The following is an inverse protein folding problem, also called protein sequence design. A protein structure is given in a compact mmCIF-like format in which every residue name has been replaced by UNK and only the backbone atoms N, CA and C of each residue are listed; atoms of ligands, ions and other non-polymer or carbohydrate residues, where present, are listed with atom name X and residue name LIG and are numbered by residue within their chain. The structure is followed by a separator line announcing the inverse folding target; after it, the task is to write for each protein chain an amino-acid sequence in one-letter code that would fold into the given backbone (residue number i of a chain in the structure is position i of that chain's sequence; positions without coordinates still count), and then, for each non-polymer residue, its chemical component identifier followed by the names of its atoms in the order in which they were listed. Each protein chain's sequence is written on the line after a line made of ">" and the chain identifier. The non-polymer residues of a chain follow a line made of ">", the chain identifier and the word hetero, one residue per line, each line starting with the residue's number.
data_IF_587465431557
#
_entry.id   IF_587465431557
#
_cell.length_a   1.000
_cell.length_b   1.000
_cell.length_c   1.000
_cell.angle_alpha   90.00
_cell.angle_beta   90.00
_cell.angle_gamma   90.00
#
_symmetry.space_group_name_H-M   'P 1'
#
loop_
_entity.id
_entity.type
_entity.pdbx_description
1 polymer ?
#
# COMPACT_ATOMS: atom_id res chain seq x y z
N UNK A 1 45.90 9.38 1.49
CA UNK A 1 44.75 9.04 0.23
C UNK A 1 43.76 9.64 -0.10
N UNK A 2 43.94 10.39 -1.10
CA UNK A 2 43.30 11.78 -1.52
C UNK A 2 41.56 10.90 -2.10
N UNK A 3 40.76 11.34 -1.20
CA UNK A 3 39.42 10.57 -1.94
C UNK A 3 39.35 11.59 -3.40
N UNK A 4 39.13 10.57 -4.07
CA UNK A 4 38.81 11.26 -5.88
C UNK A 4 37.27 11.60 -5.24
N UNK A 5 36.72 12.71 -4.90
CA UNK A 5 35.58 13.28 -4.90
C UNK A 5 34.97 12.88 -6.97
N UNK A 6 33.59 11.97 -6.73
CA UNK A 6 33.27 11.59 -8.13
C UNK A 6 32.94 13.20 -8.26
N UNK A 7 33.55 13.12 -9.42
CA UNK A 7 32.52 14.60 -10.13
C UNK A 7 31.26 14.91 -10.51
N UNK A 8 30.73 13.73 -10.41
CA UNK A 8 29.09 13.30 -10.16
C UNK A 8 27.84 14.16 -9.27
N UNK A 9 27.56 15.35 -10.23
CA UNK A 9 26.05 15.90 -9.46
C UNK A 9 25.21 15.90 -9.74
N UNK A 10 24.32 15.43 -8.32
CA UNK A 10 22.73 14.91 -8.06
C UNK A 10 22.04 16.25 -8.05
N UNK A 11 21.00 16.09 -7.98
CA UNK A 11 19.72 17.10 -7.93
C UNK A 11 18.76 15.71 -7.57
N UNK A 12 18.48 16.13 -5.64
CA UNK A 12 17.19 15.35 -5.83
C UNK A 12 15.74 16.63 -5.48
N UNK A 13 14.88 15.97 -6.98
CA UNK A 13 13.38 16.21 -7.51
C UNK A 13 12.43 16.12 -6.14
N UNK A 14 11.77 17.17 -5.29
CA UNK A 14 10.96 16.96 -4.84
C UNK A 14 11.30 16.90 -2.97
N UNK A 15 10.91 17.76 -2.60
CA UNK A 15 11.51 17.69 -0.95
C UNK A 15 10.11 17.50 -0.47
N UNK A 16 9.56 15.96 0.36
CA UNK A 16 8.90 15.55 1.06
C UNK A 16 9.76 14.65 1.74
N UNK A 17 8.84 13.80 2.34
CA UNK A 17 9.83 12.38 3.00
C UNK A 17 10.89 12.12 2.04
N UNK A 18 10.65 11.49 1.18
CA UNK A 18 11.33 10.38 0.55
C UNK A 18 12.50 11.52 0.15
N UNK A 19 12.24 12.77 -0.25
CA UNK A 19 13.17 13.72 -1.20
C UNK A 19 14.22 14.20 -0.08
N UNK A 20 13.48 14.18 1.64
CA UNK A 20 14.42 14.27 2.56
C UNK A 20 15.36 13.37 2.91
N UNK A 21 15.10 11.99 2.78
CA UNK A 21 15.50 10.66 3.18
C UNK A 21 16.96 10.46 2.11
N UNK A 22 16.33 10.86 0.86
CA UNK A 22 17.85 11.31 -0.14
C UNK A 22 19.25 12.34 0.23
N UNK A 23 18.12 13.48 0.83
CA UNK A 23 19.39 14.45 1.27
C UNK A 23 19.87 13.98 2.34
N UNK A 24 19.99 13.57 3.51
CA UNK A 24 20.63 12.74 4.71
C UNK A 24 21.56 11.68 3.57
N UNK A 25 20.93 10.53 3.12
CA UNK A 25 21.90 9.91 2.51
C UNK A 25 22.94 10.59 1.10
N UNK A 26 22.76 10.92 1.09
CA UNK A 26 23.70 11.55 -0.03
C UNK A 26 24.63 12.47 0.71
N UNK A 27 24.61 13.65 1.67
CA UNK A 27 24.84 14.21 2.51
C UNK A 27 26.07 13.52 3.72
N UNK A 28 25.94 12.46 4.20
CA UNK A 28 26.49 11.49 4.95
C UNK A 28 27.50 10.66 4.34
N UNK A 29 27.23 10.71 2.54
CA UNK A 29 28.27 10.07 1.70
C UNK A 29 29.28 11.39 1.29
N UNK A 30 28.80 12.53 1.57
CA UNK A 30 29.79 13.24 1.06
C UNK A 30 29.81 14.04 -0.04
N UNK A 31 28.41 12.91 -0.41
CA UNK A 31 28.11 13.29 -2.49
C UNK A 31 27.48 14.95 -2.44
N UNK A 32 28.08 15.62 -3.74
CA UNK A 32 27.65 16.55 -4.07
C UNK A 32 26.60 16.98 -4.67
N UNK A 33 25.22 17.35 -4.22
CA UNK A 33 24.26 17.77 -4.71
C UNK A 33 23.27 19.08 -4.79
N UNK A 34 22.15 19.09 -5.29
CA UNK A 34 21.08 20.44 -4.94
C UNK A 34 19.75 19.42 -4.88
N UNK A 35 19.09 20.47 -4.47
CA UNK A 35 17.10 20.18 -4.41
C UNK A 35 16.59 21.00 -5.48
N UNK A 36 15.85 20.34 -5.71
CA UNK A 36 14.89 21.09 -6.10
C UNK A 36 13.48 21.09 -6.08
N UNK A 37 12.47 21.85 -5.55
CA UNK A 37 11.05 21.31 -6.26
C UNK A 37 10.09 22.42 -6.36
N UNK A 38 9.07 21.27 -6.61
CA UNK A 38 7.77 22.58 -7.40
C UNK A 38 6.79 23.36 -6.85
N UNK A 39 7.07 23.35 -5.52
CA UNK A 39 6.19 23.92 -4.14
C UNK A 39 7.56 25.20 -4.23
N UNK A 40 6.85 26.36 -3.64
CA UNK A 40 7.06 27.19 -2.94
C UNK A 40 7.73 26.94 -1.83
N UNK A 41 6.88 26.58 -1.04
CA UNK A 41 7.29 25.98 -0.07
C UNK A 41 6.86 24.80 0.70
N UNK A 42 7.91 23.64 0.52
CA UNK A 42 8.11 22.22 -0.08
C UNK A 42 7.43 21.67 1.63
N UNK A 43 7.87 20.95 2.19
CA UNK A 43 7.66 20.50 4.04
C UNK A 43 8.73 20.28 4.51
N UNK A 44 9.54 19.61 3.82
CA UNK A 44 11.14 19.64 4.72
C UNK A 44 11.99 20.98 4.22
N UNK A 45 11.61 22.13 3.52
CA UNK A 45 12.36 23.21 3.44
C UNK A 45 13.09 24.00 4.35
N UNK A 46 12.28 23.83 5.49
CA UNK A 46 12.83 24.48 6.64
C UNK A 46 13.82 23.54 7.65
N UNK A 47 13.51 22.07 8.02
CA UNK A 47 14.59 21.08 7.83
C UNK A 47 15.77 20.92 7.40
N UNK A 48 15.48 21.16 5.68
CA UNK A 48 16.63 21.65 4.77
C UNK A 48 17.57 22.41 5.33
N UNK A 49 17.14 23.99 5.35
CA UNK A 49 18.05 24.83 5.16
C UNK A 49 19.11 25.21 6.70
N UNK A 50 18.17 24.36 7.80
CA UNK A 50 18.80 24.17 8.93
C UNK A 50 19.58 23.26 8.77
N UNK A 51 19.50 22.08 8.67
CA UNK A 51 20.60 21.02 9.25
C UNK A 51 21.42 21.17 7.60
N UNK A 52 21.21 21.35 6.35
CA UNK A 52 22.00 21.24 5.37
C UNK A 52 22.40 22.62 4.91
N UNK A 53 22.60 23.64 5.10
CA UNK A 53 22.61 25.46 4.67
C UNK A 53 23.27 25.90 3.61
N UNK A 54 24.39 25.02 3.30
CA UNK A 54 25.35 24.74 2.09
C UNK A 54 24.89 24.49 0.83
N UNK A 55 23.70 23.29 0.82
CA UNK A 55 22.80 22.90 -0.23
C UNK A 55 21.82 24.12 -1.11
N UNK A 56 22.65 24.13 -2.09
CA UNK A 56 21.67 24.82 -3.54
C UNK A 56 20.15 23.98 -3.06
N UNK A 57 19.34 25.06 -3.41
CA UNK A 57 18.05 24.58 -3.04
C UNK A 57 17.29 25.63 -4.35
N UNK A 58 16.49 25.12 -4.82
CA UNK A 58 15.53 25.75 -5.82
C UNK A 58 13.90 25.46 -5.59
N UNK A 59 13.07 26.22 -5.48
CA UNK A 59 11.07 26.43 -4.97
C UNK A 59 10.54 26.82 -6.27
N UNK A 60 9.54 26.43 -6.87
CA UNK A 60 8.89 26.89 -7.56
C UNK A 60 8.74 26.01 -9.16
N UNK A 61 8.50 26.61 -9.81
CA UNK A 61 8.73 25.91 -11.62
C UNK A 61 10.39 25.93 -11.52
N UNK A 62 10.06 24.08 -12.09
CA UNK A 62 11.79 23.40 -12.12
C UNK A 62 12.27 24.04 -13.62
N UNK A 63 13.48 24.82 -13.61
CA UNK A 63 14.25 24.83 -14.35
C UNK A 63 14.86 23.89 -15.02
N UNK A 64 15.00 23.87 -16.27
CA UNK A 64 15.58 22.55 -17.32
C UNK A 64 17.19 22.89 -17.29
N UNK A 65 17.72 23.85 -16.95
CA UNK A 65 19.25 24.68 -17.43
C UNK A 65 19.71 23.60 -16.26
N UNK A 66 18.61 24.02 -15.02
CA UNK A 66 19.57 23.74 -13.62
C UNK A 66 19.49 22.24 -13.27
N UNK A 67 18.34 21.75 -14.08
CA UNK A 67 18.32 19.77 -13.57
C UNK A 67 19.27 19.19 -14.94
N UNK A 68 19.61 20.14 -16.12
CA UNK A 68 20.86 19.42 -17.01
C UNK A 68 22.11 19.45 -16.09
N UNK A 69 22.25 20.58 -15.19
CA UNK A 69 23.45 20.31 -14.63
C UNK A 69 24.08 18.91 -13.78
N UNK A 70 23.30 18.08 -13.68
CA UNK A 70 22.99 16.85 -13.19
C UNK A 70 23.09 15.88 -13.96
N UNK A 71 23.93 14.69 -13.72
CA UNK A 71 24.20 13.85 -14.18
C UNK A 71 23.20 12.52 -14.02
N UNK A 72 22.51 12.71 -12.62
CA UNK A 72 21.51 12.18 -12.28
C UNK A 72 20.37 13.11 -11.64
N UNK A 73 19.22 12.92 -11.62
CA UNK A 73 18.01 13.12 -11.14
C UNK A 73 17.79 12.03 -10.31
N UNK A 74 17.76 12.42 -8.59
CA UNK A 74 16.68 11.56 -7.79
C UNK A 74 15.34 11.88 -7.56
N UNK A 75 13.95 11.57 -8.34
CA UNK A 75 12.95 11.99 -8.74
C UNK A 75 12.13 11.82 -7.37
N UNK A 76 11.27 12.29 -6.45
CA UNK A 76 10.33 11.82 -5.76
C UNK A 76 9.43 10.93 -5.91
N UNK A 77 8.56 9.86 -5.52
CA UNK A 77 7.58 9.26 -6.68
C UNK A 77 6.12 10.68 -6.31
N UNK A 78 6.16 11.77 -5.24
CA UNK A 78 5.24 12.30 -5.62
C UNK A 78 5.08 13.33 -6.87
N UNK A 79 5.83 13.16 -8.18
CA UNK A 79 5.99 13.94 -8.90
C UNK A 79 6.04 12.66 -10.25
N UNK A 80 5.47 13.53 -11.31
CA UNK A 80 5.10 12.72 -12.32
C UNK A 80 6.57 12.56 -13.19
N UNK A 81 6.90 11.64 -13.74
CA UNK A 81 7.93 11.43 -14.79
C UNK A 81 7.48 12.19 -15.98
N UNK A 82 6.21 12.18 -16.55
CA UNK A 82 5.38 13.34 -17.36
C UNK A 82 5.73 14.73 -17.46
N UNK A 83 6.22 15.15 -16.30
CA UNK A 83 6.20 16.45 -15.98
C UNK A 83 7.33 17.27 -17.10
N UNK A 84 7.07 18.09 -17.65
CA UNK A 84 7.76 18.61 -18.75
C UNK A 84 9.11 18.86 -18.82
N UNK A 85 9.41 19.72 -17.61
CA UNK A 85 10.81 19.59 -16.97
C UNK A 85 11.82 18.46 -17.18
N UNK A 86 11.53 17.11 -16.36
CA UNK A 86 11.82 16.60 -16.25
C UNK A 86 12.27 15.90 -17.76
N UNK A 87 11.09 15.42 -18.19
CA UNK A 87 11.41 15.13 -19.75
C UNK A 87 12.24 15.52 -20.38
N UNK A 88 12.16 16.83 -20.57
CA UNK A 88 13.20 17.78 -20.94
C UNK A 88 14.80 17.93 -20.57
N UNK A 89 15.27 17.01 -19.17
CA UNK A 89 15.84 16.96 -19.04
C UNK A 89 16.46 15.18 -19.32
N UNK A 90 15.78 14.71 -19.18
CA UNK A 90 15.95 13.08 -19.63
C UNK A 90 16.16 12.80 -21.23
N UNK A 91 15.80 13.66 -22.21
CA UNK A 91 16.32 14.21 -23.76
C UNK A 91 17.02 14.28 -23.54
N UNK A 92 17.98 15.25 -22.76
CA UNK A 92 19.29 15.77 -23.00
C UNK A 92 19.97 14.96 -22.35
N UNK A 93 19.59 13.25 -22.09
CA UNK A 93 20.79 12.48 -21.44
C UNK A 93 20.73 12.17 -19.98
N UNK A 94 20.20 13.26 -18.85
CA UNK A 94 19.65 13.11 -17.56
C UNK A 94 19.24 12.35 -17.10
N UNK A 95 20.10 11.37 -16.31
CA UNK A 95 19.66 9.67 -16.32
C UNK A 95 18.28 9.79 -14.72
N UNK A 96 17.05 9.51 -14.92
CA UNK A 96 16.00 9.58 -13.70
C UNK A 96 16.04 8.63 -13.16
N UNK A 97 16.32 9.08 -11.91
CA UNK A 97 16.42 7.36 -10.96
C UNK A 97 15.31 7.72 -9.69
N UNK A 98 14.95 6.71 -8.82
CA UNK A 98 14.30 6.99 -7.41
C UNK A 98 15.20 6.87 -6.23
N UNK A 99 13.98 6.92 -5.09
CA UNK A 99 14.72 6.60 -3.61
C UNK A 99 15.10 5.22 -3.43
N UNK A 100 13.63 4.10 -4.38
CA UNK A 100 14.38 2.79 -4.25
C UNK A 100 15.30 2.34 -5.01
N UNK A 101 15.78 2.87 -6.01
CA UNK A 101 16.95 2.84 -7.41
C UNK A 101 18.34 2.51 -6.45
N UNK A 102 17.98 3.75 -5.83
CA UNK A 102 19.43 4.29 -4.56
C UNK A 102 19.60 3.17 -3.67
N UNK A 103 18.37 2.65 -3.05
CA UNK A 103 18.22 1.80 -2.09
C UNK A 103 18.73 0.53 -2.27
N UNK A 104 18.12 -0.10 -3.73
CA UNK A 104 18.60 -1.42 -3.83
C UNK A 104 19.94 -1.46 -4.76
N UNK A 105 21.22 -0.51 -4.94
CA UNK A 105 22.10 -0.21 -5.33
C UNK A 105 22.96 -0.09 -3.94
N UNK A 106 22.54 0.05 -2.78
CA UNK A 106 23.32 0.39 -1.50
C UNK A 106 22.65 -1.23 -0.38
N UNK A 107 21.92 -1.31 -0.44
CA UNK A 107 21.15 -2.59 0.47
C UNK A 107 22.16 -3.89 -0.11
N UNK A 108 22.86 -4.39 1.06
CA UNK A 108 23.41 -5.41 1.06
C UNK A 108 22.73 -7.04 1.51
N UNK A 109 21.68 -6.69 2.34
CA UNK A 109 20.64 -7.87 2.67
C UNK A 109 19.77 -8.32 1.60
N UNK A 110 18.91 -9.48 1.49
CA UNK A 110 18.12 -9.73 0.62
C UNK A 110 17.02 -8.95 0.67
N UNK A 111 16.12 -8.63 -0.36
CA UNK A 111 15.13 -7.99 -0.17
C UNK A 111 13.75 -8.65 -0.88
N UNK A 112 12.80 -9.00 0.05
CA UNK A 112 11.57 -8.86 -0.05
C UNK A 112 10.41 -7.45 -0.53
N UNK A 113 10.16 -7.77 -2.10
CA UNK A 113 9.58 -6.40 -2.59
C UNK A 113 7.83 -6.79 -2.69
N UNK A 114 7.36 -5.93 -2.15
CA UNK A 114 5.80 -5.95 -2.75
C UNK A 114 4.68 -5.24 -2.78
N UNK A 115 4.07 -5.13 -3.98
CA UNK A 115 3.41 -4.55 -4.35
C UNK A 115 1.79 -4.93 -4.75
N UNK A 116 1.63 -4.14 -5.18
CA UNK A 116 -0.04 -4.50 -5.45
C UNK A 116 -0.93 -3.40 -5.44
N UNK A 117 -2.53 -2.98 -5.86
CA UNK A 117 -3.63 -2.29 -5.86
C UNK A 117 -3.56 -2.26 -3.77
N UNK A 118 -3.89 -3.42 -3.48
CA UNK A 118 -4.63 -3.36 -2.03
C UNK A 118 -3.61 -4.49 -1.53
N UNK A 119 -3.61 -4.18 -0.18
CA UNK A 119 -3.13 -5.31 0.96
C UNK A 119 -1.46 -5.46 1.11
N UNK A 120 -1.03 -4.48 0.25
CA UNK A 120 0.64 -4.05 0.53
C UNK A 120 0.80 -4.26 2.10
N UNK A 121 0.47 -3.22 2.81
CA UNK A 121 0.73 -2.95 4.05
C UNK A 121 0.69 -4.73 4.95
N UNK A 122 -0.36 -4.36 4.88
CA UNK A 122 -0.61 -5.72 5.71
C UNK A 122 0.46 -6.91 5.54
N UNK A 123 0.36 -7.20 4.29
CA UNK A 123 1.09 -8.44 4.03
C UNK A 123 2.46 -7.96 3.84
N UNK A 124 3.48 -6.38 4.24
CA UNK A 124 4.49 -6.24 4.15
C UNK A 124 4.81 -6.58 5.80
N UNK A 125 3.82 -5.71 6.51
CA UNK A 125 4.07 -5.90 7.84
C UNK A 125 3.58 -7.36 8.53
N UNK A 126 3.23 -8.61 8.20
CA UNK A 126 3.17 -9.85 8.41
C UNK A 126 4.46 -10.18 8.11
N UNK A 127 4.81 -10.23 6.80
CA UNK A 127 6.14 -10.53 6.52
C UNK A 127 7.54 -10.24 7.50
N UNK A 128 6.94 -9.06 7.65
CA UNK A 128 8.11 -8.44 8.69
C UNK A 128 8.02 -9.18 10.12
N UNK A 129 6.95 -9.82 10.39
CA UNK A 129 6.42 -9.75 11.60
C UNK A 129 7.25 -11.41 11.95
N UNK A 130 7.20 -11.83 10.75
CA UNK A 130 7.32 -13.91 10.18
C UNK A 130 8.73 -13.48 10.52
N UNK A 131 9.61 -12.57 10.21
CA UNK A 131 10.89 -12.57 10.03
C UNK A 131 11.48 -12.07 11.47
N UNK A 132 10.91 -11.28 12.04
CA UNK A 132 11.33 -11.01 13.52
C UNK A 132 11.00 -12.64 14.13
N UNK A 133 9.97 -12.86 14.20
CA UNK A 133 9.81 -14.26 15.23
C UNK A 133 10.59 -15.39 14.76
N UNK A 134 11.21 -15.52 13.54
CA UNK A 134 12.03 -16.52 12.95
C UNK A 134 13.37 -15.71 13.00
N UNK A 135 13.42 -14.89 14.08
CA UNK A 135 15.10 -14.33 14.87
C UNK A 135 15.88 -13.61 13.63
N UNK A 136 15.20 -13.10 12.61
CA UNK A 136 15.69 -12.21 11.94
C UNK A 136 16.01 -10.72 12.31
N UNK A 137 17.08 -9.83 12.17
CA UNK A 137 17.36 -8.70 11.94
C UNK A 137 16.58 -7.92 10.70
N UNK A 138 15.23 -7.63 11.00
CA UNK A 138 14.98 -6.97 9.59
C UNK A 138 14.49 -5.97 9.76
N UNK A 139 14.51 -5.18 8.52
CA UNK A 139 13.81 -3.65 8.54
C UNK A 139 12.98 -3.40 7.34
N UNK A 140 11.56 -3.05 7.73
CA UNK A 140 10.66 -3.08 7.29
C UNK A 140 10.10 -1.59 6.85
N UNK A 141 9.63 -0.70 5.29
CA UNK A 141 9.67 0.29 4.99
C UNK A 141 8.78 0.20 3.21
N UNK A 142 9.23 1.66 3.14
CA UNK A 142 9.74 2.02 1.77
C UNK A 142 8.48 3.12 1.57
N UNK A 143 7.34 2.53 0.72
CA UNK A 143 5.88 3.21 0.69
C UNK A 143 5.02 3.30 2.09
N UNK A 144 5.52 2.15 2.99
CA UNK A 144 5.19 1.92 4.21
C UNK A 144 6.05 2.72 5.31
N UNK A 145 5.85 3.42 6.53
CA UNK A 145 6.29 4.19 7.38
C UNK A 145 7.66 4.78 7.55
N UNK A 146 8.49 3.95 7.59
CA UNK A 146 10.55 4.37 7.53
C UNK A 146 10.40 4.80 5.71
N UNK A 147 10.79 5.70 5.07
CA UNK A 147 12.03 5.31 3.80
C UNK A 147 13.24 4.53 3.72
N UNK A 148 13.41 3.97 2.56
CA UNK A 148 13.67 2.99 2.20
C UNK A 148 15.23 3.42 2.41
N UNK A 149 15.64 4.37 2.16
CA UNK A 149 17.05 5.03 2.68
C UNK A 149 17.80 5.20 4.14
N UNK A 150 16.34 5.03 4.69
CA UNK A 150 17.06 5.60 5.91
C UNK A 150 17.03 4.36 6.73
N UNK A 151 16.68 3.06 6.38
CA UNK A 151 16.49 1.73 6.46
C UNK A 151 17.57 1.21 6.50
N UNK A 152 18.59 1.72 6.09
CA UNK A 152 20.06 1.00 5.47
C UNK A 152 20.83 0.57 6.80
N UNK A 153 21.45 0.00 7.36
CA UNK A 153 22.10 -1.18 8.10
C UNK A 153 22.79 -1.72 7.51
N UNK A 154 24.14 -2.61 7.80
CA UNK A 154 24.79 -3.23 7.82
C UNK A 154 24.53 -4.26 9.07
N UNK A 155 23.62 -4.10 9.77
CA UNK A 155 23.33 -5.63 10.59
C UNK A 155 21.71 -5.90 10.48
N UNK A 156 21.42 -5.49 9.25
CA UNK A 156 20.04 -6.04 8.54
C UNK A 156 20.25 -7.08 8.05
N UNK A 157 19.80 -8.11 8.35
CA UNK A 157 19.27 -9.87 7.25
C UNK A 157 18.68 -10.46 6.16
N UNK A 158 17.63 -8.78 6.44
CA UNK A 158 16.18 -8.93 5.63
C UNK A 158 15.93 -7.88 5.28
N UNK A 159 15.24 -6.96 4.26
CA UNK A 159 14.34 -6.26 4.20
C UNK A 159 13.26 -6.18 3.75
N UNK A 160 12.11 -5.64 3.89
CA UNK A 160 10.70 -6.57 3.54
C UNK A 160 10.32 -5.14 3.47
N UNK A 161 10.10 -4.22 2.14
CA UNK A 161 9.74 -3.19 1.32
C UNK A 161 8.07 -3.15 0.54
N UNK A 162 7.62 -2.44 1.05
CA UNK A 162 6.30 -2.36 0.17
C UNK A 162 6.49 -1.44 -1.12
N UNK A 163 6.11 -1.28 -2.03
CA UNK A 163 6.78 -0.26 -3.14
C UNK A 163 5.02 0.22 -3.80
N UNK A 164 5.33 1.42 -3.99
CA UNK A 164 4.00 1.75 -4.89
C UNK A 164 4.65 1.92 -6.40
N UNK A 165 3.47 1.69 -7.43
CA UNK A 165 3.66 1.73 -8.47
C UNK A 165 4.51 3.00 -9.02
N UNK A 166 4.38 4.37 -8.26
CA UNK A 166 5.45 5.32 -8.68
C UNK A 166 6.79 5.65 -8.28
N UNK A 167 7.07 4.59 -6.91
CA UNK A 167 8.02 4.42 -6.80
C UNK A 167 9.34 3.14 -7.57
N UNK A 168 8.22 2.37 -8.45
CA UNK A 168 8.68 1.55 -9.11
C UNK A 168 8.72 2.21 -10.73
N UNK A 169 8.44 3.07 -10.94
CA UNK A 169 8.44 3.84 -12.34
C UNK A 169 9.73 4.63 -12.40
N UNK A 170 10.62 4.76 -11.29
CA UNK A 170 12.11 5.52 -11.02
C UNK A 170 12.88 4.37 -10.70
N UNK A 171 12.69 2.70 -11.00
CA UNK A 171 13.55 1.42 -10.13
C UNK A 171 13.61 0.41 -11.32
N UNK A 172 14.82 0.41 -11.62
CA UNK A 172 15.63 -0.47 -12.99
C UNK A 172 15.93 -1.54 -12.52
N UNK A 173 17.06 -1.60 -11.56
CA UNK A 173 18.05 -2.61 -10.88
C UNK A 173 17.31 -3.08 -9.31
N UNK A 174 15.91 -3.31 -9.05
CA UNK A 174 15.78 -3.84 -7.78
C UNK A 174 16.41 -5.31 -7.43
N UNK A 175 16.52 -6.27 -7.97
CA UNK A 175 17.13 -7.40 -8.24
C UNK A 175 16.89 -8.11 -6.92
N UNK A 176 15.22 -8.06 -6.79
CA UNK A 176 15.12 -8.54 -5.03
C UNK A 176 14.64 -9.99 -4.98
N UNK A 177 15.31 -10.66 -3.62
CA UNK A 177 15.44 -12.17 -3.57
C UNK A 177 13.99 -12.71 -3.65
N UNK A 178 12.66 -11.91 -3.37
CA UNK A 178 11.20 -12.37 -3.71
C UNK A 178 10.43 -11.19 -3.76
N UNK A 179 9.85 -11.52 -4.94
CA UNK A 179 8.98 -10.32 -5.86
C UNK A 179 7.50 -10.76 -5.82
N UNK A 180 6.42 -9.81 -5.41
CA UNK A 180 4.90 -10.10 -5.61
C UNK A 180 4.40 -8.65 -6.02
N UNK A 181 3.27 -8.82 -6.80
CA UNK A 181 2.40 -7.70 -6.65
C UNK A 181 1.40 -9.05 -6.34
N UNK A 182 0.14 -8.75 -5.36
CA UNK A 182 -0.38 -9.14 -4.92
C UNK A 182 -1.77 -9.41 -5.42
N UNK A 183 -1.91 -8.12 -6.20
CA UNK A 183 -3.28 -7.70 -7.00
C UNK A 183 -3.37 -7.00 -7.90
N UNK A 184 -4.03 -6.58 -8.85
CA UNK A 184 -3.82 -5.15 -9.70
C UNK A 184 -5.76 -4.55 -9.95
N UNK A 185 -5.89 -3.55 -9.43
CA UNK A 185 -7.09 -3.20 -9.71
C UNK A 185 -6.91 -1.63 -10.32
N UNK A 186 -7.94 -1.25 -10.49
CA UNK A 186 -7.97 0.64 -11.14
C UNK A 186 -7.79 1.44 -9.34
N UNK A 187 -6.72 2.12 -9.62
CA UNK A 187 -5.96 2.56 -8.61
C UNK A 187 -5.18 4.09 -9.32
N UNK A 188 -5.29 5.39 -9.16
CA UNK A 188 -4.59 6.52 -9.31
C UNK A 188 -4.62 6.93 -11.04
N UNK A 189 -5.76 6.48 -11.41
CA UNK A 189 -6.11 6.88 -12.56
C UNK A 189 -6.36 8.09 -13.09
N UNK A 190 -5.97 9.17 -12.44
CA UNK A 190 -5.81 10.63 -12.45
C UNK A 190 -4.07 10.76 -13.15
N UNK A 191 -3.40 10.12 -12.66
CA UNK A 191 -1.90 9.68 -12.93
C UNK A 191 -1.44 9.08 -13.91
N UNK A 192 -2.00 7.41 -14.24
CA UNK A 192 -1.62 6.66 -15.43
C UNK A 192 -3.11 7.03 -16.57
N UNK A 193 -2.67 6.74 -17.78
CA UNK A 193 -3.19 6.70 -19.30
C UNK A 193 -4.55 5.57 -19.14
N UNK A 194 -4.18 4.89 -17.90
CA UNK A 194 -5.37 3.99 -17.61
C UNK A 194 -4.79 2.68 -17.01
N UNK A 195 -5.70 1.17 -16.92
CA UNK A 195 -4.88 0.18 -15.73
C UNK A 195 -3.79 -0.47 -16.63
N UNK A 196 -3.39 -0.37 -18.35
CA UNK A 196 -2.45 -1.25 -18.54
C UNK A 196 -0.92 0.04 -18.15
N UNK A 197 -1.11 1.30 -18.09
CA UNK A 197 -0.16 1.85 -18.02
C UNK A 197 0.58 1.93 -16.42
N UNK A 198 -0.45 1.60 -15.76
CA UNK A 198 -0.65 1.13 -14.05
C UNK A 198 0.16 -0.12 -13.78
N UNK A 199 -0.80 -0.97 -14.45
CA UNK A 199 -0.40 -2.61 -14.56
C UNK A 199 0.93 -2.51 -14.69
N UNK A 200 1.99 -2.25 -15.75
CA UNK A 200 3.13 -2.11 -16.28
C UNK A 200 4.37 -1.10 -15.29
N UNK A 201 3.85 -0.08 -14.64
CA UNK A 201 4.89 0.32 -13.22
C UNK A 201 4.65 -0.48 -12.39
N UNK A 202 3.69 -1.38 -12.11
CA UNK A 202 3.67 -2.26 -10.68
C UNK A 202 5.10 -3.57 -11.26
N UNK A 203 4.30 -3.92 -12.50
CA UNK A 203 5.63 -5.47 -12.74
C UNK A 203 7.05 -5.01 -13.31
N UNK A 204 7.53 -4.07 -13.05
CA UNK A 204 8.51 -3.74 -12.68
C UNK A 204 9.25 -4.02 -11.58
N UNK A 205 8.71 -4.03 -10.53
CA UNK A 205 9.31 -4.84 -9.47
C UNK A 205 9.67 -6.33 -9.74
N UNK A 206 9.17 -6.92 -10.42
CA UNK A 206 10.01 -7.96 -11.07
C UNK A 206 11.07 -8.24 -11.96
N UNK A 207 12.04 -7.26 -12.30
CA UNK A 207 12.65 -6.99 -13.06
C UNK A 207 14.06 -7.20 -12.26
N UNK A 208 14.80 -8.19 -12.51
CA UNK A 208 15.81 -9.08 -11.85
C UNK A 208 15.31 -9.88 -10.64
N UNK A 209 14.58 -10.29 -10.06
CA UNK A 209 13.94 -10.88 -9.13
C UNK A 209 14.45 -12.00 -9.29
N UNK A 210 14.99 -12.70 -7.97
CA UNK A 210 15.47 -13.96 -8.25
C UNK A 210 14.23 -15.34 -7.82
N UNK A 211 13.32 -14.85 -7.58
CA UNK A 211 11.99 -15.78 -6.93
C UNK A 211 10.44 -14.99 -7.33
N UNK A 212 9.80 -15.49 -7.67
CA UNK A 212 8.36 -14.58 -7.37
C UNK A 212 7.07 -15.41 -6.63
N UNK A 213 6.42 -14.59 -6.36
CA UNK A 213 5.37 -15.43 -5.27
C UNK A 213 3.79 -13.93 -6.42
N UNK A 214 2.99 -15.50 -6.83
CA UNK A 214 1.81 -14.86 -7.84
C UNK A 214 0.46 -15.15 -7.16
N UNK A 215 -0.21 -14.20 -7.51
CA UNK A 215 -1.32 -14.51 -7.21
C UNK A 215 -2.80 -15.23 -8.02
N UNK A 216 -2.81 -17.11 -8.22
CA UNK A 216 -3.59 -17.42 -8.74
C UNK A 216 -5.08 -16.76 -9.14
N UNK A 217 -5.69 -15.73 -8.62
CA UNK A 217 -6.99 -15.56 -8.47
C UNK A 217 -6.88 -14.42 -9.57
N UNK A 218 -5.82 -13.43 -9.62
CA UNK A 218 -5.67 -12.40 -10.55
C UNK A 218 -4.57 -12.51 -11.68
N UNK A 219 -5.19 -12.65 -12.65
CA UNK A 219 -4.36 -12.75 -13.66
C UNK A 219 -3.31 -11.95 -13.90
N UNK A 220 -3.84 -10.55 -13.55
CA UNK A 220 -2.89 -9.12 -14.10
C UNK A 220 -1.61 -9.00 -13.00
N UNK A 221 -2.00 -9.94 -11.67
CA UNK A 221 -0.76 -9.78 -10.85
C UNK A 221 0.39 -11.00 -11.22
N UNK A 222 0.16 -11.43 -12.61
CA UNK A 222 1.30 -13.28 -13.25
C UNK A 222 2.26 -11.76 -13.48
N UNK A 223 3.53 -12.12 -13.53
CA UNK A 223 4.52 -11.69 -14.35
C UNK A 223 4.57 -12.84 -15.98
N UNK A 224 5.73 -11.89 -16.66
CA UNK A 224 6.49 -12.68 -17.71
C UNK A 224 7.58 -12.62 -16.93
N UNK A 225 8.00 -14.00 -16.70
CA UNK A 225 9.26 -14.58 -16.06
C UNK A 225 10.02 -15.16 -16.76
N UNK A 226 11.53 -15.12 -16.90
CA UNK A 226 12.44 -16.18 -17.54
C UNK A 226 11.79 -17.81 -17.12
N UNK A 227 12.38 -18.47 -18.11
CA UNK A 227 12.92 -19.97 -17.74
C UNK A 227 13.74 -19.77 -16.72
N UNK A 228 13.25 -20.82 -15.29
CA UNK A 228 13.92 -20.90 -14.17
C UNK A 228 13.95 -20.29 -13.13
N UNK A 229 13.10 -19.75 -13.00
CA UNK A 229 12.70 -18.41 -11.95
C UNK A 229 11.72 -19.16 -11.66
N UNK A 230 12.08 -19.81 -9.97
CA UNK A 230 11.10 -19.94 -8.94
C UNK A 230 9.53 -19.23 -9.02
N UNK A 231 8.41 -19.93 -9.03
CA UNK A 231 7.32 -19.08 -9.19
C UNK A 231 6.73 -19.97 -7.96
N UNK A 232 6.43 -19.42 -6.64
CA UNK A 232 5.25 -19.23 -5.85
C UNK A 232 4.02 -19.06 -6.33
N UNK A 233 3.07 -19.98 -5.77
CA UNK A 233 1.48 -19.56 -5.71
C UNK A 233 1.24 -19.35 -4.49
N UNK A 234 -0.29 -18.11 -4.57
CA UNK A 234 -1.14 -18.07 -3.11
C UNK A 234 -2.36 -17.79 -4.24
N UNK A 235 -3.59 -18.60 -3.11
CA UNK A 235 -4.78 -18.45 -3.58
C UNK A 235 -5.73 -18.85 -2.43
N UNK A 236 -7.22 -18.44 -2.70
CA UNK A 236 -8.43 -18.93 -1.86
C UNK A 236 -8.73 -20.31 -1.93
N UNK A 237 -8.34 -21.11 -3.21
CA UNK A 237 -8.49 -22.27 -3.71
C UNK A 237 -7.28 -23.22 -3.11
N UNK A 238 -7.37 -24.69 -3.94
CA UNK A 238 -6.81 -25.54 -3.02
C UNK A 238 -5.60 -25.38 -4.07
N UNK A 239 -4.23 -25.58 -2.63
CA UNK A 239 -2.90 -25.45 -3.61
C UNK A 239 -2.32 -26.23 -4.83
N UNK A 240 -1.60 -25.24 -5.14
CA UNK A 240 -1.12 -26.17 -6.61
C UNK A 240 0.32 -27.01 -5.51
N UNK A 241 1.50 -27.55 -6.38
CA UNK A 241 2.19 -28.29 -6.41
C UNK A 241 3.47 -26.95 -5.55
N UNK A 242 3.33 -25.91 -6.23
CA UNK A 242 4.95 -24.85 -5.63
C UNK A 242 3.60 -24.22 -5.00
N UNK A 243 2.59 -23.96 -3.85
CA UNK A 243 1.45 -23.16 -3.90
C UNK A 243 0.81 -23.08 -2.68
N UNK A 244 0.67 -22.25 -2.05
CA UNK A 244 -0.42 -21.79 -1.00
C UNK A 244 -1.87 -21.86 -0.75
N UNK A 245 -2.50 -22.24 -0.20
CA UNK A 245 -4.32 -22.01 -0.36
C UNK A 245 -4.90 -22.80 0.77
N UNK A 246 -6.14 -23.18 0.29
CA UNK A 246 -7.68 -23.63 1.97
C UNK A 246 -7.33 -25.00 1.58
N UNK A 247 -7.27 -25.64 2.26
CA UNK A 247 -7.96 -27.37 1.91
C UNK A 247 -8.84 -27.42 3.49
N UNK A 248 -9.86 -27.94 3.25
CA UNK A 248 -10.83 -28.87 3.98
C UNK A 248 -10.42 -30.00 4.44
N UNK A 249 -10.72 -30.15 5.68
CA UNK A 249 -11.02 -31.98 6.34
C UNK A 249 -11.52 -31.36 7.58
N UNK A 250 -12.46 -32.71 7.96
CA UNK A 250 -13.46 -32.51 8.29
C UNK A 250 -14.15 -31.42 9.27
N UNK A 251 -14.72 -30.64 8.19
CA UNK A 251 -15.32 -29.41 8.35
C UNK A 251 -14.59 -28.37 8.69
N UNK A 252 -13.54 -28.40 8.81
CA UNK A 252 -12.37 -27.01 9.50
C UNK A 252 -11.86 -26.86 8.03
N UNK A 253 -11.66 -25.49 7.79
CA UNK A 253 -11.02 -24.70 6.59
C UNK A 253 -9.59 -24.60 7.51
N UNK A 254 -8.45 -24.66 6.68
CA UNK A 254 -6.88 -24.60 7.19
C UNK A 254 -6.10 -23.79 5.75
N UNK A 255 -4.98 -23.06 6.28
CA UNK A 255 -4.27 -22.41 5.53
C UNK A 255 -3.28 -23.96 5.32
N UNK A 256 -2.62 -24.15 4.17
CA UNK A 256 -1.92 -24.85 3.58
C UNK A 256 -0.97 -24.69 2.33
N UNK A 257 -0.04 -25.81 2.44
CA UNK A 257 1.08 -25.51 1.61
C UNK A 257 1.10 -26.81 0.76
N UNK A 258 1.08 -27.01 -0.64
CA UNK A 258 1.14 -28.15 -1.06
C UNK A 258 0.00 -28.88 -1.01
N UNK A 259 0.25 -30.00 -0.15
CA UNK A 259 -0.67 -31.40 0.72
C UNK A 259 -0.92 -31.20 1.82
N UNK A 260 -0.13 -29.73 2.87
CA UNK A 260 -0.11 -30.34 4.29
C UNK A 260 -0.52 -29.13 4.96
N UNK A 261 -1.53 -29.47 5.73
CA UNK A 261 -2.07 -28.50 6.40
C UNK A 261 -1.41 -27.90 7.54
N UNK A 262 -1.56 -26.46 7.55
CA UNK A 262 -0.39 -25.86 8.17
C UNK A 262 -1.11 -24.98 9.68
N UNK A 263 -2.51 -24.54 9.20
CA UNK A 263 -3.02 -23.86 10.55
C UNK A 263 -4.29 -23.91 10.40
N UNK A 264 -5.02 -23.92 11.48
CA UNK A 264 -6.67 -23.90 11.10
C UNK A 264 -6.93 -22.28 10.83
N UNK A 265 -7.93 -21.96 10.15
CA UNK A 265 -8.10 -20.54 9.43
C UNK A 265 -8.63 -20.02 10.95
N UNK A 266 -9.63 -20.84 11.64
CA UNK A 266 -10.22 -20.26 13.28
C UNK A 266 -9.01 -19.52 13.88
N UNK A 267 -7.92 -19.87 13.79
CA UNK A 267 -6.79 -19.60 14.71
C UNK A 267 -6.28 -17.49 14.20
N UNK A 268 -6.66 -17.96 12.67
CA UNK A 268 -6.55 -15.93 12.35
C UNK A 268 -7.15 -14.80 13.17
N UNK A 269 -6.88 -14.21 13.91
CA UNK A 269 -7.28 -12.88 14.21
C UNK A 269 -8.06 -11.93 13.18
N UNK A 270 -7.36 -11.95 12.17
CA UNK A 270 -7.71 -10.96 10.85
C UNK A 270 -8.70 -11.92 10.30
N UNK A 271 -10.01 -11.55 10.36
CA UNK A 271 -11.54 -12.00 9.64
C UNK A 271 -11.36 -11.92 8.00
N UNK A 272 -12.10 -12.23 7.77
CA UNK A 272 -12.57 -12.19 6.21
C UNK A 272 -11.78 -12.91 5.32
N UNK A 273 -12.56 -12.70 3.82
CA UNK A 273 -11.35 -13.87 2.90
C UNK A 273 -9.90 -13.12 2.48
N UNK A 274 -10.31 -11.95 2.06
CA UNK A 274 -9.43 -11.28 1.92
C UNK A 274 -8.30 -11.16 3.03
N UNK A 275 -8.58 -11.57 3.53
CA UNK A 275 -7.11 -11.66 4.70
C UNK A 275 -6.60 -12.82 5.04
N UNK A 276 -7.74 -14.10 4.69
CA UNK A 276 -7.27 -15.35 4.51
C UNK A 276 -6.22 -15.31 3.45
N UNK A 277 -6.25 -14.67 2.41
CA UNK A 277 -5.28 -14.52 1.25
C UNK A 277 -4.13 -13.72 1.43
N UNK A 278 -3.99 -12.49 2.18
CA UNK A 278 -3.34 -11.52 2.71
C UNK A 278 -2.35 -12.82 3.62
N UNK A 279 -2.37 -13.72 4.79
CA UNK A 279 -1.97 -14.82 5.59
C UNK A 279 -1.20 -15.39 4.10
N UNK A 280 -1.87 -16.22 3.45
CA UNK A 280 -1.31 -17.10 2.83
C UNK A 280 -0.01 -16.41 1.67
N UNK A 281 -0.20 -14.97 0.87
CA UNK A 281 0.76 -14.63 0.33
C UNK A 281 1.90 -14.01 1.17
N UNK A 282 1.62 -14.02 3.01
CA UNK A 282 3.04 -13.41 3.61
C UNK A 282 3.46 -14.89 3.84
N UNK A 283 2.84 -16.16 3.99
CA UNK A 283 3.40 -17.44 3.90
C UNK A 283 4.25 -17.71 2.97
N UNK A 284 3.86 -17.27 1.75
CA UNK A 284 4.09 -17.71 0.66
C UNK A 284 5.69 -17.08 0.28
N UNK A 285 5.49 -15.76 0.72
CA UNK A 285 6.91 -14.52 0.35
C UNK A 285 7.57 -15.00 2.00
N UNK A 286 7.23 -15.29 3.05
CA UNK A 286 8.35 -15.78 4.41
C UNK A 286 8.94 -17.34 3.77
N UNK A 287 8.12 -18.27 3.05
CA UNK A 287 8.76 -19.64 3.15
C UNK A 287 9.76 -18.97 1.43
N UNK A 288 9.79 -18.29 0.65
CA UNK A 288 10.53 -17.80 -0.71
C UNK A 288 11.67 -16.96 -0.07
N UNK A 289 11.26 -16.37 0.85
CA UNK A 289 12.70 -16.25 1.57
C UNK A 289 13.23 -16.67 2.46
N UNK A 290 12.98 -18.30 2.98
CA UNK A 290 13.76 -19.23 3.60
C UNK A 290 13.32 -19.15 4.91
N UNK A 291 11.92 -18.35 5.15
CA UNK A 291 11.53 -18.75 6.60
C UNK A 291 11.35 -19.58 6.96
N UNK A 292 11.39 -20.27 7.80
CA UNK A 292 10.67 -21.73 8.86
C UNK A 292 9.33 -20.98 8.97
N UNK A 293 8.95 -22.49 8.97
CA UNK A 293 7.10 -22.40 8.92
C UNK A 293 6.47 -21.70 10.36
N UNK A 294 7.62 -23.05 11.17
CA UNK A 294 7.00 -22.49 12.66
C UNK A 294 6.66 -21.09 12.99
N UNK A 295 7.93 -20.20 13.37
CA UNK A 295 7.91 -18.90 13.51
C UNK A 295 6.50 -18.19 12.70
N UNK A 296 6.50 -18.45 11.50
CA UNK A 296 5.48 -17.63 10.51
C UNK A 296 3.94 -17.77 11.25
N UNK A 297 3.70 -18.99 11.48
CA UNK A 297 2.58 -19.46 12.07
C UNK A 297 2.28 -18.77 13.06
N UNK A 298 3.38 -18.71 13.90
CA UNK A 298 3.03 -18.08 14.86
C UNK A 298 2.99 -16.43 15.48
N UNK A 299 3.58 -15.75 14.47
CA UNK A 299 3.27 -14.47 14.18
C UNK A 299 1.73 -14.42 13.57
N UNK A 300 1.34 -15.69 12.51
CA UNK A 300 0.01 -15.04 12.17
C UNK A 300 -1.19 -15.51 13.43
N UNK A 301 -0.80 -16.22 13.99
CA UNK A 301 -1.75 -16.58 15.36
C UNK A 301 -2.05 -15.15 16.14
N UNK A 302 -0.70 -14.17 16.50
CA UNK A 302 -0.19 -13.19 17.26
C UNK A 302 -0.84 -11.88 16.19
N UNK A 303 -0.72 -11.83 15.08
CA UNK A 303 -1.36 -10.41 14.21
C UNK A 303 -2.81 -10.15 14.04
N UNK A 304 -2.70 -9.07 15.31
CA UNK A 304 -4.50 -8.28 15.25
C UNK A 304 -5.23 -7.49 14.00
N UNK A 305 -4.00 -7.65 12.97
CA UNK A 305 -4.40 -6.24 11.90
C UNK A 305 -3.80 -5.32 11.90
N UNK A 306 -4.07 -4.37 11.47
CA UNK A 306 -3.38 -2.81 11.22
C UNK A 306 -4.61 -1.67 11.32
N UNK A 307 -4.33 -0.95 12.22
CA UNK A 307 -4.96 0.21 12.06
C UNK A 307 -5.72 0.59 11.58
N UNK A 308 -6.84 1.02 11.10
CA UNK A 308 -7.62 1.68 10.01
C UNK A 308 -7.76 0.95 8.66
N UNK A 309 -7.90 -1.05 8.84
CA UNK A 309 -7.80 -1.77 8.14
C UNK A 309 -9.44 -2.59 8.55
N UNK A 310 -10.36 -2.57 8.63
CA UNK A 310 -11.66 -3.37 8.63
C UNK A 310 -11.56 -3.40 10.79
N UNK A 311 -10.33 -2.24 10.80
CA UNK A 311 -10.42 -2.80 12.45
C UNK A 311 -11.73 -2.61 13.36
N UNK A 312 -11.90 -3.17 14.09
CA UNK A 312 -13.07 -2.86 15.15
C UNK A 312 -12.71 -1.95 16.08
N UNK A 313 -13.65 -1.31 16.50
CA UNK A 313 -13.72 -0.29 17.47
C UNK A 313 -14.15 -0.35 18.75
N UNK A 314 -15.64 -0.70 18.44
CA UNK A 314 -16.25 -0.72 19.72
C UNK A 314 -17.56 -0.91 19.07
N UNK A 315 -18.24 -2.21 20.13
CA UNK A 315 -19.84 -2.58 19.97
C UNK A 315 -20.63 -1.74 21.10
N UNK A 316 -21.72 -1.13 20.50
CA UNK A 316 -22.52 -0.52 21.11
C UNK A 316 -24.36 -0.55 20.83
N UNK A 317 -24.86 -1.05 21.74
CA UNK A 317 -26.41 -1.82 21.45
C UNK A 317 -26.63 -3.00 20.70
N UNK A 318 -25.52 -3.82 20.76
CA UNK A 318 -25.54 -4.77 19.98
C UNK A 318 -24.90 -4.29 18.23
N UNK A 319 -24.66 -3.14 18.22
CA UNK A 319 -23.65 -3.09 16.88
C UNK A 319 -22.58 -2.46 16.57
N UNK A 320 -22.02 -3.42 15.93
CA UNK A 320 -20.36 -3.21 16.39
C UNK A 320 -19.72 -1.87 15.14
N UNK A 321 -18.99 -1.71 15.34
CA UNK A 321 -17.98 -0.69 14.45
C UNK A 321 -17.19 -0.54 14.17
N UNK A 322 -16.76 -0.47 12.75
CA UNK A 322 -15.50 -0.97 11.84
C UNK A 322 -14.96 -0.16 11.08
N UNK A 323 -13.19 0.76 11.43
CA UNK A 323 -12.79 1.48 10.78
C UNK A 323 -12.23 0.89 9.84
N UNK A 324 -12.32 1.08 8.33
CA UNK A 324 -11.72 0.43 7.04
C UNK A 324 -10.92 1.87 6.09
N UNK A 325 -10.80 2.77 6.77
CA UNK A 325 -9.99 4.86 6.44
C UNK A 325 -9.12 4.34 5.34
N UNK A 326 -8.85 3.08 5.53
CA UNK A 326 -7.53 3.02 4.58
C UNK A 326 -7.99 2.40 3.30
N UNK A 327 -9.49 1.81 2.63
CA UNK A 327 -10.16 1.30 2.01
C UNK A 327 -10.15 2.93 0.74
N UNK A 328 -9.37 3.46 -0.01
CA UNK A 328 -9.06 4.78 -0.64
C UNK A 328 -9.32 4.29 -2.05
N UNK A 329 -9.83 3.21 -2.41
CA UNK A 329 -10.18 3.09 -3.81
C UNK A 329 -11.43 1.97 -3.56
N UNK A 330 -12.07 1.75 -5.16
CA UNK A 330 -13.21 0.76 -5.30
C UNK A 330 -12.58 -0.83 -4.79
N UNK A 331 -11.41 -0.96 -5.41
CA UNK A 331 -11.50 -2.48 -5.00
C UNK A 331 -11.40 -3.40 -3.02
N UNK A 332 -10.42 -1.87 -2.63
CA UNK A 332 -10.68 -2.17 -1.17
C UNK A 332 -12.05 -2.01 -0.72
N UNK A 333 -12.72 -1.60 -0.55
CA UNK A 333 -14.14 -1.26 -0.47
C UNK A 333 -15.13 -2.39 -0.44
N UNK A 334 -14.65 -3.10 -1.33
CA UNK A 334 -15.61 -4.36 -2.36
C UNK A 334 -15.07 -5.34 -1.14
N UNK A 335 -13.60 -5.49 -1.12
CA UNK A 335 -13.42 -6.72 -0.24
C UNK A 335 -13.80 -6.39 0.96
N UNK A 336 -13.87 -5.44 1.73
CA UNK A 336 -14.68 -5.19 3.43
C UNK A 336 -16.33 -5.04 3.10
N UNK A 337 -16.96 -5.13 2.19
CA UNK A 337 -17.93 -4.95 2.24
C UNK A 337 -18.57 -6.38 2.35
N UNK A 338 -17.81 -7.01 0.87
CA UNK A 338 -18.05 -8.27 1.27
C UNK A 338 -17.57 -9.55 1.77
N UNK A 339 -16.63 -9.08 2.34
CA UNK A 339 -15.55 -10.15 3.70
C UNK A 339 -16.46 -9.96 4.70
N UNK A 340 -16.49 -8.47 4.96
CA UNK A 340 -17.48 -7.98 6.71
C UNK A 340 -18.95 -8.69 6.47
N UNK A 341 -19.83 -8.63 5.22
CA UNK A 341 -20.83 -8.90 4.87
C UNK A 341 -21.07 -9.91 5.40
N UNK A 342 -20.38 -10.93 4.98
CA UNK A 342 -20.58 -12.42 5.03
C UNK A 342 -20.11 -13.12 6.55
N UNK A 343 -19.77 -12.22 7.33
CA UNK A 343 -19.60 -12.63 8.72
C UNK A 343 -20.17 -12.42 9.64
N UNK A 344 -21.01 -11.08 9.45
CA UNK A 344 -22.08 -11.10 10.30
C UNK A 344 -23.64 -11.22 9.97
N UNK A 345 -23.92 -11.55 11.39
CA UNK A 345 -25.45 -11.70 11.29
C UNK A 345 -26.93 -11.38 10.49
N UNK A 346 -26.09 -9.50 10.77
CA UNK A 346 -26.99 -8.54 9.78
C UNK A 346 -27.01 -7.96 8.91
N UNK A 347 -26.98 -6.51 8.71
CA UNK A 347 -26.89 -5.80 7.76
C UNK A 347 -25.86 -4.92 7.83
N UNK A 348 -24.88 -4.48 6.67
CA UNK A 348 -23.44 -3.38 6.93
C UNK A 348 -24.20 -2.07 6.58
N UNK A 349 -24.36 -0.72 7.83
CA UNK A 349 -24.23 0.54 7.10
C UNK A 349 -23.32 0.84 6.70
N UNK A 350 -23.37 1.38 5.41
CA UNK A 350 -21.90 1.74 5.31
C UNK A 350 -21.76 3.67 4.98
N UNK A 351 -20.78 3.97 5.38
CA UNK A 351 -20.23 5.20 5.02
C UNK A 351 -19.22 5.46 4.43
N UNK A 352 -19.79 5.87 3.34
CA UNK A 352 -18.74 6.25 1.69
C UNK A 352 -19.02 7.42 1.36
N UNK A 353 -17.88 7.92 0.89
CA UNK A 353 -17.27 8.98 -0.05
C UNK A 353 -15.73 9.62 0.08
N UNK A 354 -15.69 10.81 -0.51
CA UNK A 354 -14.33 11.31 -0.65
C UNK A 354 -13.85 11.49 -2.34
N UNK A 355 -12.89 11.97 -2.75
CA UNK A 355 -12.20 12.17 -3.68
C UNK A 355 -11.92 10.58 -4.24
N UNK A 356 -12.75 10.67 -5.35
CA UNK A 356 -12.75 8.80 -5.93
C UNK A 356 -11.91 8.88 -6.92
N UNK A 357 -10.92 10.17 -7.20
CA UNK A 357 -9.87 9.83 -8.74
C UNK A 357 -10.10 9.70 -9.87
N UNK A 358 -11.27 9.63 -10.24
CA UNK A 358 -11.94 9.39 -11.69
C UNK A 358 -12.26 7.91 -11.90
N UNK A 359 -12.32 7.39 -10.54
CA UNK A 359 -12.80 5.50 -10.53
C UNK A 359 -14.25 5.69 -10.95
N UNK A 360 -14.38 4.12 -11.78
CA UNK A 360 -15.84 3.32 -11.98
C UNK A 360 -16.06 2.86 -10.56
N UNK A 361 -17.23 3.24 -10.13
CA UNK A 361 -18.10 2.62 -8.93
C UNK A 361 -19.05 1.39 -8.59
N UNK A 362 -18.55 1.39 -10.22
CA UNK A 362 -20.29 0.30 -10.78
C UNK A 362 -19.75 -1.03 -10.07
N UNK A 363 -18.81 -1.84 -10.18
CA UNK A 363 -18.11 -2.85 -9.17
C UNK A 363 -18.78 -2.87 -7.46
N UNK A 364 -19.41 -1.86 -6.75
CA UNK A 364 -19.47 -2.30 -5.47
C UNK A 364 -21.27 -1.90 -5.56
N UNK A 365 -22.15 -1.90 -7.03
CA UNK A 365 -22.94 -1.87 -6.90
C UNK A 365 -24.45 -3.37 -5.88
N UNK A 366 -23.65 -4.51 -6.36
CA UNK A 366 -23.86 -5.54 -6.59
C UNK A 366 -23.72 -6.14 -4.93
N UNK A 367 -22.72 -6.07 -4.31
CA UNK A 367 -22.53 -5.74 -3.09
C UNK A 367 -23.04 -4.93 -2.00
N UNK A 368 -23.24 -3.88 -1.91
CA UNK A 368 -24.04 -2.98 -1.40
C UNK A 368 -25.52 -3.34 -1.18
N UNK A 369 -25.75 -3.72 -2.55
CA UNK A 369 -27.38 -4.53 -2.65
C UNK A 369 -26.87 -5.42 -1.43
N UNK A 370 -26.75 -6.27 -1.79
CA UNK A 370 -26.66 -7.52 -1.46
C UNK A 370 -26.01 -7.50 0.65
N UNK A 371 -25.12 -6.66 0.98
CA UNK A 371 -24.62 -6.86 1.75
C UNK A 371 -25.26 -5.37 3.04
N UNK A 372 -25.63 -4.20 2.31
CA UNK A 372 -26.08 -3.37 3.18
C UNK A 372 -27.25 -3.09 3.66
N UNK A 373 -27.83 -2.30 4.18
CA UNK A 373 -28.61 -1.91 5.22
C UNK A 373 -29.05 -0.67 4.15
N UNK A 374 -27.93 0.49 4.64
CA UNK A 374 -28.23 2.01 3.80
C UNK A 374 -26.47 2.32 4.18
N UNK A 375 -26.14 3.26 3.20
CA UNK A 375 -24.94 4.12 2.97
C UNK A 375 -25.72 5.40 2.82
N UNK A 376 -24.31 6.16 3.91
CA UNK A 376 -24.32 7.29 4.06
C UNK A 376 -22.58 7.94 3.39
N UNK A 377 -23.53 9.15 2.54
CA UNK A 377 -22.51 9.30 2.12
C UNK A 377 -22.08 11.06 2.08
N UNK A 378 -20.86 10.77 1.83
CA UNK A 378 -19.79 12.62 2.05
C UNK A 378 -18.95 12.70 1.41
N UNK A 379 -18.30 14.10 1.24
CA UNK A 379 -17.46 14.05 0.46
C UNK A 379 -17.50 14.44 -1.02
N UNK A 380 -16.62 15.02 -1.98
CA UNK A 380 -16.62 15.09 -3.01
C UNK A 380 -17.54 14.69 -4.20
N UNK A 381 -17.12 13.21 -4.37
CA UNK A 381 -18.03 12.50 -4.92
C UNK A 381 -18.83 11.33 -4.70
N UNK A 382 -19.90 12.14 -3.39
CA UNK A 382 -20.63 11.17 -2.82
C UNK A 382 -22.02 11.28 -3.93
N UNK A 383 -22.39 12.01 -5.05
CA UNK A 383 -23.15 12.49 -5.70
C UNK A 383 -22.87 10.99 -7.21
N UNK A 384 -21.63 10.54 -7.58
CA UNK A 384 -21.37 9.56 -8.28
C UNK A 384 -21.48 8.47 -7.54
N UNK A 385 -21.00 8.03 -6.57
CA UNK A 385 -21.68 6.75 -5.53
C UNK A 385 -22.96 6.79 -5.79
N UNK A 386 -24.02 7.64 -5.86
CA UNK A 386 -25.50 7.85 -5.35
C UNK A 386 -26.58 7.55 -6.55
N UNK A 387 -25.72 7.93 -7.56
CA UNK A 387 -26.05 7.49 -8.63
C UNK A 387 -25.72 6.18 -9.14
N UNK A 388 -24.43 5.96 -9.10
CA UNK A 388 -24.17 4.40 -8.84
C UNK A 388 -25.15 3.24 -8.13
N UNK A 389 -25.68 3.77 -6.79
CA UNK A 389 -26.22 2.50 -6.05
C UNK A 389 -27.37 2.77 -6.45
N UNK A 390 -28.43 3.98 -6.64
CA UNK A 390 -29.33 4.16 -7.46
C UNK A 390 -30.39 3.93 -6.66
N UNK A 391 -31.70 3.47 -6.04
CA UNK A 391 -32.57 2.64 -5.29
C UNK A 391 -32.04 1.47 -4.58
N UNK A 392 -30.84 0.79 -4.94
CA UNK A 392 -30.67 -0.93 -4.31
C UNK A 392 -30.82 -0.09 -2.75
N UNK A 393 -30.04 0.77 -2.13
CA UNK A 393 -30.01 0.81 -0.27
C UNK A 393 -30.77 2.36 -0.34
N UNK A 394 -31.21 2.81 0.93
CA UNK A 394 -31.48 4.20 1.30
C UNK A 394 -30.59 5.13 1.22
N UNK A 395 -30.52 5.88 0.85
CA UNK A 395 -29.09 6.82 0.24
C UNK A 395 -28.77 8.44 1.35
N UNK A 396 -28.31 8.60 2.36
CA UNK A 396 -28.41 9.52 3.27
C UNK A 396 -27.01 10.46 2.59
N UNK A 397 -27.28 11.47 2.53
CA UNK A 397 -26.29 12.69 2.23
C UNK A 397 -26.09 13.32 3.77
N UNK A 398 -24.32 13.53 3.97
CA UNK A 398 -24.18 14.52 5.08
C UNK A 398 -23.18 15.46 4.44
N UNK A 399 -22.59 16.14 5.37
CA UNK A 399 -21.68 17.20 5.27
C UNK A 399 -20.49 16.98 6.17
N UNK A 400 -20.54 16.42 7.24
CA UNK A 400 -19.68 16.05 8.46
C UNK A 400 -19.03 14.61 8.95
N UNK A 401 -18.38 13.99 8.89
CA UNK A 401 -17.73 12.40 9.33
C UNK A 401 -18.43 12.24 11.02
N UNK A 402 -18.76 13.05 11.58
CA UNK A 402 -19.36 12.43 13.32
C UNK A 402 -21.02 12.68 12.71
N UNK A 403 -21.95 13.56 11.75
CA UNK A 403 -23.00 13.36 11.50
C UNK A 403 -22.82 12.26 10.34
N UNK A 404 -22.32 11.77 10.17
CA UNK A 404 -22.11 10.87 9.02
C UNK A 404 -22.81 8.94 9.93
N UNK A 405 -21.36 9.14 11.31
CA UNK A 405 -21.61 8.32 12.68
C UNK A 405 -23.13 8.21 13.03
N UNK A 406 -23.35 9.53 13.19
CA UNK A 406 -24.46 9.83 13.96
C UNK A 406 -25.79 9.23 13.35
N UNK A 407 -26.01 9.25 12.04
CA UNK A 407 -26.82 8.89 10.79
C UNK A 407 -27.28 7.16 10.86
N UNK A 408 -25.57 6.91 10.83
CA UNK A 408 -25.25 5.53 10.55
C UNK A 408 -25.74 4.58 11.64
N UNK A 409 -25.46 5.06 12.85
CA UNK A 409 -26.12 4.64 14.11
C UNK A 409 -27.25 4.47 14.46
N UNK A 410 -28.34 5.28 13.86
CA UNK A 410 -29.66 5.65 13.82
C UNK A 410 -30.41 4.58 12.76
N UNK A 411 -29.87 4.26 12.12
CA UNK A 411 -30.19 3.13 10.73
C UNK A 411 -29.75 1.88 10.69
N UNK A 412 -28.50 1.66 11.45
CA UNK A 412 -28.27 -0.13 12.04
C UNK A 412 -29.44 -0.65 13.18
N UNK A 413 -29.32 -1.97 13.21
CA UNK A 413 -30.42 -2.48 14.07
C UNK A 413 -29.19 -3.37 14.81
N UNK A 414 -29.71 -4.38 15.81
CA UNK A 414 -29.14 -4.96 16.86
C UNK A 414 -28.89 -6.11 15.59
N UNK A 415 -27.05 -6.92 16.01
CA UNK A 415 -26.64 -7.38 14.65
C UNK A 415 -26.51 -6.62 13.88
N UNK A 416 -26.39 -5.87 12.98
CA UNK A 416 -26.16 -5.14 12.01
C UNK A 416 -24.44 -4.64 12.30
N UNK A 417 -23.41 -4.16 11.81
CA UNK A 417 -22.34 -3.32 11.51
C UNK A 417 -22.71 -2.24 11.00
N UNK A 418 -21.78 -1.11 11.50
CA UNK A 418 -21.58 0.35 10.86
C UNK A 418 -19.88 0.37 10.05
N UNK A 419 -19.71 0.30 8.65
CA UNK A 419 -18.19 0.54 8.54
C UNK A 419 -18.18 1.50 7.72
N UNK A 420 -17.13 2.16 8.25
CA UNK A 420 -16.20 3.01 7.53
C UNK A 420 -15.13 2.65 6.43
N UNK A 421 -16.05 1.80 5.43
CA UNK A 421 -14.84 1.89 4.25
C UNK A 421 -15.09 2.94 2.60
N UNK A 422 -14.80 3.86 2.62
CA UNK A 422 -15.09 5.14 1.93
C UNK A 422 -14.92 4.91 0.25
N UNK A 423 -14.16 3.81 -0.30
CA UNK A 423 -13.78 3.79 -1.42
C UNK A 423 -13.17 5.14 -2.52
N UNK A 424 -13.21 5.82 -1.51
CA UNK A 424 -12.47 7.16 -1.91
C UNK A 424 -11.16 7.49 -1.10
N UNK A 425 -10.32 8.27 -1.88
CA UNK A 425 -9.10 8.99 -0.87
C UNK A 425 -10.17 10.28 -0.01
N UNK A 426 -9.01 10.82 0.98
CA UNK A 426 -9.77 11.37 2.05
C UNK A 426 -9.73 13.01 2.02
N UNK A 427 -8.40 13.24 0.87
CA UNK A 427 -7.96 14.46 0.90
C UNK A 427 -8.49 15.79 0.57
N UNK A 428 -9.94 15.51 0.26
CA UNK A 428 -10.91 16.60 -0.04
C UNK A 428 -11.30 17.46 1.05
N UNK A 429 -11.23 16.37 2.59
CA UNK A 429 -12.04 16.80 3.56
C UNK A 429 -10.99 16.69 4.63
N UNK A 430 -9.88 15.36 4.40
CA UNK A 430 -8.89 15.20 6.19
C UNK A 430 -7.81 15.56 5.08
N UNK A 431 -6.58 15.29 6.08
CA UNK A 431 -4.87 16.10 6.19
C UNK A 431 -4.99 14.26 5.47
N UNK A 432 -4.88 12.79 5.56
CA UNK A 432 -4.98 11.90 5.20
C UNK A 432 -6.17 10.62 5.87
N UNK A 433 -5.98 9.30 5.65
CA UNK A 433 -6.83 8.45 5.90
C UNK A 433 -6.62 8.43 7.25
N UNK A 434 -5.32 8.46 8.10
CA UNK A 434 -5.39 8.66 9.31
C UNK A 434 -6.27 9.22 10.42
N UNK A 435 -6.10 10.41 10.05
CA UNK A 435 -7.08 11.61 10.10
C UNK A 435 -8.59 11.09 10.71
N UNK A 436 -8.41 10.43 9.03
CA UNK A 436 -10.39 10.17 9.12
C UNK A 436 -10.62 9.41 9.87
N UNK A 437 -9.94 8.11 9.77
CA UNK A 437 -9.98 6.86 10.49
C UNK A 437 -9.76 6.93 12.16
N UNK A 438 -9.04 7.96 12.35
CA UNK A 438 -8.75 8.82 14.26
C UNK A 438 -10.69 9.24 14.51
N UNK A 439 -11.01 10.09 13.47
CA UNK A 439 -12.15 10.82 13.61
C UNK A 439 -13.05 9.85 13.68
N UNK A 440 -13.19 9.39 12.94
CA UNK A 440 -14.19 8.16 12.66
C UNK A 440 -14.64 7.20 14.46
N UNK A 441 -13.30 6.74 14.76
CA UNK A 441 -13.20 6.16 16.29
C UNK A 441 -13.61 6.79 17.16
N UNK A 442 -13.19 8.59 17.19
CA UNK A 442 -13.59 9.17 18.36
C UNK A 442 -15.28 9.46 18.23
N UNK A 443 -15.74 9.71 16.72
CA UNK A 443 -16.78 9.88 17.19
C UNK A 443 -18.20 9.27 17.34
N UNK A 444 -17.33 7.33 17.15
CA UNK A 444 -17.68 6.35 17.45
C UNK A 444 -18.11 6.62 18.88
N UNK A 445 -16.88 6.48 19.24
CA UNK A 445 -16.48 7.41 21.27
C UNK A 445 -17.31 7.84 21.83
N UNK A 446 -18.11 8.88 20.98
CA UNK A 446 -19.07 9.88 21.89
C UNK A 446 -20.41 9.52 21.30
N UNK A 447 -20.97 8.58 20.78
CA UNK A 447 -22.19 7.98 20.88
C UNK A 447 -22.67 7.18 22.29
N UNK A 448 -23.48 7.81 22.79
CA UNK A 448 -23.94 7.24 23.52
C UNK A 448 -25.66 6.34 23.60
#
# INVERSE_FOLDING_TARGET
>A
MSLIASDHFRIVVGLGKSGMSLVRFLANRGTSFAVADTRENPPELVTLRRDYPHVEVRCGELDVEFLCRADELYVSPGLALATPALQAAAARGVKLSGDIELFARNAKAPIVAISGSNAKSTVTTLVGEMAAAAGKRVAVGGNLGTPALDLLSDDIELYVMELSSFQLETTDQLSAEVATVLNVSEDHMDRYSGLPAYHLAKHRIFRGARQVVVNRQDALSRPLIGEGVPCWTFGLNRPDINGFGLREENGEKYLAFQFENLMPVSELKIRGAHNQANALAALALGHAAGLPFEPMLAALRSFAGLVHRCQWVRELDGVSYYDDSKATNVGAALAAIEGLGADINGKLVLIAGGDGKGADFSALQAPVATHCRAVVLLGRDAELLAVTFGDSVPLIRVKTLEEAVQRAAELALEGDAVLLSPACASLDMFKNFEERGRLFAQAVGDLS
#
